data_IF_770393152207
#
_entry.id   IF_770393152207
#
_cell.length_a   1.000
_cell.length_b   1.000
_cell.length_c   1.000
_cell.angle_alpha   90.00
_cell.angle_beta   90.00
_cell.angle_gamma   90.00
#
_symmetry.space_group_name_H-M   'P 1'
#
loop_
_entity.id
_entity.type
_entity.pdbx_description
1 polymer ?
#
# COMPACT_ATOMS: atom_id res chain seq x y z
N UNK A 1 -4.49 -11.13 -24.07
CA UNK A 1 -2.81 -11.32 -22.90
C UNK A 1 -2.02 -10.53 -23.60
N UNK A 2 -1.76 -10.20 -24.58
CA UNK A 2 -0.72 -9.24 -25.84
C UNK A 2 -1.05 -7.88 -24.92
N UNK A 3 -2.37 -7.76 -25.06
CA UNK A 3 -2.65 -6.16 -24.37
C UNK A 3 -1.96 -6.02 -22.89
N UNK A 4 -1.65 -6.65 -21.95
CA UNK A 4 -1.23 -6.60 -20.83
C UNK A 4 0.38 -6.41 -20.78
N UNK A 5 0.58 -7.12 -21.47
CA UNK A 5 2.47 -7.45 -21.63
C UNK A 5 2.69 -6.17 -21.81
N UNK A 6 2.45 -5.74 -22.70
CA UNK A 6 2.51 -4.32 -24.02
C UNK A 6 2.52 -3.03 -23.19
N UNK A 7 2.13 -2.97 -21.92
CA UNK A 7 2.12 -1.96 -21.12
C UNK A 7 3.35 -2.05 -19.87
N UNK A 8 4.17 -3.22 -19.81
CA UNK A 8 5.60 -3.05 -19.08
C UNK A 8 6.35 -2.08 -19.44
N UNK A 9 6.78 -1.83 -20.67
CA UNK A 9 7.58 -0.53 -20.60
C UNK A 9 7.01 0.64 -20.13
N UNK A 10 5.81 0.90 -19.73
CA UNK A 10 5.64 2.13 -18.91
C UNK A 10 6.34 2.34 -17.46
N UNK A 11 5.90 3.48 -17.63
CA UNK A 11 6.47 3.94 -15.96
C UNK A 11 5.59 3.63 -14.77
N UNK A 12 5.94 3.13 -13.98
CA UNK A 12 4.96 2.96 -12.94
C UNK A 12 4.34 4.57 -12.04
N UNK A 13 3.43 4.06 -11.41
CA UNK A 13 3.27 5.81 -10.16
C UNK A 13 4.44 6.03 -9.95
N UNK A 14 4.14 7.66 -9.53
CA UNK A 14 5.06 8.12 -9.14
C UNK A 14 4.91 8.18 -7.50
N UNK A 15 4.01 8.06 -7.33
CA UNK A 15 2.97 7.74 -5.88
C UNK A 15 3.22 6.52 -5.11
N UNK A 16 3.56 5.82 -5.63
CA UNK A 16 3.41 4.14 -5.05
C UNK A 16 2.27 3.50 -5.22
N UNK A 17 1.04 4.19 -5.94
CA UNK A 17 -0.54 4.14 -5.64
C UNK A 17 -0.33 2.62 -6.79
N UNK A 18 -1.35 2.11 -6.61
CA UNK A 18 -2.13 0.84 -7.82
C UNK A 18 -2.17 1.34 -9.01
N UNK A 19 -1.42 0.97 -9.72
CA UNK A 19 -1.42 1.14 -11.38
C UNK A 19 -3.17 1.10 -12.27
N UNK A 20 -3.45 2.03 -12.74
CA UNK A 20 -5.10 2.38 -13.43
C UNK A 20 -5.31 1.07 -14.04
N UNK A 21 -4.06 0.76 -14.96
CA UNK A 21 -4.46 -0.80 -15.70
C UNK A 21 -4.75 -1.71 -14.81
N UNK A 22 -4.56 -1.97 -13.74
CA UNK A 22 -4.56 -2.74 -12.57
C UNK A 22 -6.10 -3.26 -12.10
N UNK A 23 -6.32 -1.70 -11.94
CA UNK A 23 -7.55 -1.78 -11.42
C UNK A 23 -9.14 -1.99 -12.51
N UNK A 24 -8.44 -1.81 -13.76
CA UNK A 24 -9.31 -1.98 -14.87
C UNK A 24 -9.26 -3.58 -15.37
N UNK A 25 -8.32 -4.12 -15.17
CA UNK A 25 -8.23 -5.00 -15.53
C UNK A 25 -9.00 -6.14 -14.49
N UNK A 26 -8.59 -5.99 -13.47
CA UNK A 26 -9.61 -6.48 -12.27
C UNK A 26 -11.18 -6.66 -12.01
N UNK A 27 -11.20 -5.39 -12.48
CA UNK A 27 -12.70 -4.96 -12.37
C UNK A 27 -13.11 -5.40 -13.30
N UNK A 28 -12.57 -5.80 -14.70
CA UNK A 28 -13.24 -6.17 -15.95
C UNK A 28 -13.25 -7.60 -16.05
N UNK A 29 -12.31 -8.03 -15.39
CA UNK A 29 -12.31 -10.01 -15.03
C UNK A 29 -13.55 -10.24 -13.98
N UNK A 30 -13.67 -9.36 -12.89
CA UNK A 30 -14.65 -9.41 -12.21
C UNK A 30 -16.26 -9.46 -13.10
N UNK A 31 -16.36 -8.60 -13.97
CA UNK A 31 -17.66 -8.57 -14.83
C UNK A 31 -17.88 -9.43 -15.68
N UNK A 32 -16.76 -10.03 -15.95
CA UNK A 32 -16.96 -11.15 -17.27
C UNK A 32 -17.09 -12.48 -16.48
N UNK A 33 -17.15 -12.32 -15.81
CA UNK A 33 -16.73 -13.64 -14.58
C UNK A 33 -18.57 -13.77 -13.95
N UNK A 34 -19.39 -12.46 -14.36
CA UNK A 34 -20.55 -12.50 -13.57
C UNK A 34 -21.66 -13.08 -14.43
N UNK A 35 -22.69 -13.82 -13.06
CA UNK A 35 -23.87 -14.86 -13.75
C UNK A 35 -24.67 -14.19 -15.13
N UNK A 36 -24.03 -12.78 -15.08
CA UNK A 36 -24.96 -12.10 -16.66
C UNK A 36 -24.23 -12.69 -17.88
N UNK A 37 -23.08 -12.10 -17.89
CA UNK A 37 -22.46 -11.92 -18.58
C UNK A 37 -21.18 -13.28 -19.10
N UNK A 38 -20.84 -14.23 -18.17
CA UNK A 38 -20.07 -15.33 -18.33
C UNK A 38 -21.20 -16.05 -18.88
N UNK A 39 -22.26 -16.31 -19.11
CA UNK A 39 -23.20 -17.76 -19.69
C UNK A 39 -23.08 -17.18 -21.35
N UNK A 40 -22.81 -15.90 -21.73
CA UNK A 40 -23.12 -15.11 -23.14
C UNK A 40 -21.76 -15.44 -23.51
N UNK A 41 -20.43 -14.98 -22.71
CA UNK A 41 -18.94 -14.96 -23.26
C UNK A 41 -18.89 -16.69 -23.80
N UNK A 42 -19.67 -17.52 -23.00
CA UNK A 42 -19.26 -18.74 -23.03
C UNK A 42 -19.93 -19.51 -24.23
N UNK A 43 -20.93 -18.76 -24.53
CA UNK A 43 -21.91 -19.21 -25.98
C UNK A 43 -21.51 -18.44 -26.90
N UNK A 44 -20.86 -17.39 -27.23
CA UNK A 44 -19.96 -16.60 -28.19
C UNK A 44 -18.51 -17.35 -28.20
N UNK A 45 -17.83 -17.62 -27.28
CA UNK A 45 -16.85 -18.32 -27.53
C UNK A 45 -16.81 -19.89 -28.40
N UNK A 46 -18.09 -20.27 -27.75
CA UNK A 46 -18.45 -21.90 -28.37
C UNK A 46 -18.69 -21.88 -29.91
N UNK A 47 -19.18 -20.68 -30.28
CA UNK A 47 -19.81 -20.43 -31.72
C UNK A 47 -18.58 -20.54 -32.50
N UNK A 48 -17.61 -19.00 -31.90
CA UNK A 48 -16.52 -18.34 -32.59
C UNK A 48 -15.78 -19.94 -32.62
N UNK A 49 -14.82 -20.98 -31.62
CA UNK A 49 -14.31 -22.27 -31.79
C UNK A 49 -14.97 -23.30 -32.94
N UNK A 50 -16.43 -23.03 -33.12
CA UNK A 50 -17.35 -23.90 -33.99
C UNK A 50 -16.52 -23.48 -35.41
N UNK A 51 -17.05 -22.30 -35.42
CA UNK A 51 -16.30 -22.14 -36.93
C UNK A 51 -15.08 -21.79 -37.56
N UNK A 52 -14.02 -22.55 -36.54
CA UNK A 52 -12.64 -22.79 -36.32
C UNK A 52 -12.24 -24.32 -36.85
N UNK A 53 -13.30 -25.48 -36.84
CA UNK A 53 -13.33 -26.36 -36.37
C UNK A 53 -12.30 -27.05 -34.70
N UNK A 54 -12.42 -25.87 -33.75
CA UNK A 54 -11.76 -26.13 -32.44
C UNK A 54 -13.16 -26.53 -31.31
N UNK A 55 -12.68 -27.68 -30.33
CA UNK A 55 -13.59 -27.78 -29.35
C UNK A 55 -13.36 -26.81 -28.13
N UNK A 56 -14.87 -26.19 -27.85
CA UNK A 56 -15.03 -25.59 -26.38
C UNK A 56 -14.72 -26.77 -25.04
N UNK A 57 -13.44 -26.29 -24.63
CA UNK A 57 -12.95 -26.46 -23.16
C UNK A 57 -13.54 -26.04 -22.17
N UNK A 58 -14.68 -26.71 -21.49
CA UNK A 58 -15.23 -26.29 -20.41
C UNK A 58 -13.94 -26.21 -19.02
N UNK A 59 -13.94 -24.17 -19.12
CA UNK A 59 -12.58 -23.83 -18.13
C UNK A 59 -11.87 -23.22 -18.86
N UNK A 60 -12.16 -22.96 -20.08
CA UNK A 60 -11.21 -22.04 -21.60
C UNK A 60 -11.32 -20.23 -20.74
N UNK A 61 -12.44 -20.10 -20.33
CA UNK A 61 -12.87 -18.36 -19.89
C UNK A 61 -11.91 -18.41 -18.64
N UNK A 62 -12.04 -19.27 -17.96
CA UNK A 62 -11.33 -19.45 -16.46
C UNK A 62 -9.70 -19.28 -16.80
N UNK A 63 -8.81 -19.98 -17.66
CA UNK A 63 -7.85 -19.93 -18.26
C UNK A 63 -7.19 -18.68 -18.45
N UNK A 64 -8.18 -18.01 -19.38
CA UNK A 64 -7.73 -17.08 -20.21
C UNK A 64 -7.64 -15.85 -19.08
N UNK A 65 -8.47 -15.97 -17.98
CA UNK A 65 -8.42 -14.65 -16.50
C UNK A 65 -7.36 -14.96 -16.05
N UNK A 66 -6.88 -16.12 -16.05
CA UNK A 66 -6.02 -16.68 -15.07
C UNK A 66 -4.07 -15.78 -15.46
N UNK A 67 -4.28 -16.28 -16.90
CA UNK A 67 -3.10 -16.19 -17.26
C UNK A 67 -3.03 -14.42 -17.34
N UNK A 68 -4.26 -13.93 -17.39
CA UNK A 68 -4.55 -12.46 -17.93
C UNK A 68 -4.02 -11.67 -16.70
N UNK A 69 -4.01 -11.99 -15.38
CA UNK A 69 -3.72 -12.10 -14.05
C UNK A 69 -2.22 -12.10 -13.58
N UNK A 70 -2.10 -13.37 -14.40
CA UNK A 70 -0.15 -14.14 -14.34
C UNK A 70 0.62 -12.42 -14.94
N UNK A 71 -0.20 -12.04 -16.26
CA UNK A 71 0.72 -10.94 -17.14
C UNK A 71 0.48 -9.89 -15.93
N UNK A 72 -0.31 -9.70 -15.43
CA UNK A 72 -0.26 -8.20 -14.85
C UNK A 72 0.82 -8.64 -13.56
N UNK A 73 1.10 -9.74 -12.92
CA UNK A 73 1.64 -9.97 -11.82
C UNK A 73 3.07 -9.38 -12.36
N UNK A 74 3.60 -10.40 -13.49
CA UNK A 74 4.49 -9.96 -14.00
C UNK A 74 4.83 -8.51 -14.74
N UNK A 75 4.20 -7.88 -14.57
CA UNK A 75 4.14 -6.47 -14.81
C UNK A 75 4.56 -5.44 -13.85
N UNK A 76 3.85 -6.06 -12.50
CA UNK A 76 3.83 -5.66 -11.01
C UNK A 76 5.20 -5.93 -11.10
N UNK A 77 5.73 -6.86 -11.04
CA UNK A 77 7.45 -7.21 -10.61
C UNK A 77 8.01 -6.44 -11.48
N UNK A 78 8.19 -6.60 -12.80
CA UNK A 78 8.75 -5.34 -13.67
C UNK A 78 9.17 -3.58 -13.07
N UNK A 79 7.46 -3.11 -12.33
CA UNK A 79 7.43 -1.53 -12.42
C UNK A 79 7.99 -1.87 -11.12
N UNK A 80 8.02 -2.72 -10.06
CA UNK A 80 8.79 -2.71 -8.48
C UNK A 80 9.90 -2.46 -8.69
N UNK A 81 11.11 -3.43 -9.95
CA UNK A 81 12.52 -3.18 -10.28
C UNK A 81 12.52 -1.17 -10.66
N UNK A 82 11.72 -0.96 -11.15
CA UNK A 82 11.75 0.51 -12.04
C UNK A 82 12.01 1.69 -11.34
N UNK A 83 11.86 1.50 -10.09
CA UNK A 83 11.57 2.44 -8.50
C UNK A 83 13.19 2.70 -8.50
N UNK A 84 13.80 4.21 -8.37
CA UNK A 84 15.23 4.14 -8.25
C UNK A 84 14.96 4.18 -6.54
N UNK A 85 14.12 4.43 -6.28
CA UNK A 85 13.76 4.18 -4.94
C UNK A 85 13.47 2.98 -4.19
N UNK A 86 13.96 2.32 -3.41
CA UNK A 86 13.81 0.76 -3.50
C UNK A 86 12.47 1.01 -2.10
N UNK A 87 12.67 2.50 -0.96
CA UNK A 87 11.45 2.43 -0.11
C UNK A 87 9.86 2.91 -0.57
N UNK A 88 10.51 3.50 -2.31
CA UNK A 88 8.75 3.66 -2.95
C UNK A 88 8.74 2.23 -3.53
N UNK A 89 9.37 1.41 -4.31
CA UNK A 89 8.90 0.00 -4.54
C UNK A 89 8.81 -0.85 -3.73
N UNK A 90 8.94 -0.49 -2.48
CA UNK A 90 7.95 -1.49 -1.21
C UNK A 90 6.64 -0.74 -1.65
N UNK A 91 6.48 0.73 -0.66
CA UNK A 91 5.14 1.03 -0.99
C UNK A 91 4.13 0.65 -1.85
N UNK A 92 4.79 0.32 -3.11
CA UNK A 92 4.37 0.10 -4.96
C UNK A 92 3.56 -1.17 -4.28
N UNK A 93 4.65 -2.31 -3.68
CA UNK A 93 4.35 -3.67 -3.66
C UNK A 93 2.96 -3.69 -2.39
N UNK A 94 3.24 -3.03 -1.20
CA UNK A 94 2.47 -3.45 -0.81
C UNK A 94 0.86 -2.56 -0.93
N UNK A 95 0.71 -1.39 -1.78
CA UNK A 95 -0.72 -1.35 -2.24
C UNK A 95 -1.15 -2.15 -3.29
N UNK A 96 -0.27 -2.57 -4.07
CA UNK A 96 -0.44 -3.84 -5.11
C UNK A 96 -1.29 -5.15 -4.50
N UNK A 97 -0.22 -5.31 -3.32
CA UNK A 97 -0.66 -6.61 -2.72
C UNK A 97 -2.18 -6.66 -2.18
N UNK A 98 -2.50 -5.40 -1.38
CA UNK A 98 -3.97 -4.91 -0.83
C UNK A 98 -4.81 -5.04 -1.55
N UNK A 99 -4.70 -3.96 -2.97
CA UNK A 99 -5.88 -4.55 -3.73
C UNK A 99 -6.04 -6.01 -4.27
N UNK A 100 -5.34 -6.83 -4.67
CA UNK A 100 -5.21 -8.22 -4.97
C UNK A 100 -6.02 -8.75 -3.94
N UNK A 101 -5.37 -8.38 -2.46
CA UNK A 101 -6.53 -9.08 -0.95
C UNK A 101 -7.49 -9.26 -1.03
N UNK A 102 -8.14 -7.58 -1.35
CA UNK A 102 -9.56 -7.08 -1.48
C UNK A 102 -10.22 -7.43 -2.38
N UNK A 103 -9.83 -8.63 -3.15
CA UNK A 103 -10.87 -9.55 -4.13
C UNK A 103 -11.57 -9.96 -3.38
N UNK A 104 -11.22 -10.81 -2.08
CA UNK A 104 -11.97 -11.59 -1.55
C UNK A 104 -13.37 -11.15 -1.54
N UNK A 105 -14.08 -12.09 -1.49
CA UNK A 105 -15.33 -12.18 -1.65
C UNK A 105 -16.36 -11.67 -2.67
N UNK A 106 -15.08 -11.68 -4.09
CA UNK A 106 -15.56 -11.14 -5.18
C UNK A 106 -15.28 -12.21 -6.23
N UNK A 107 -16.03 -12.17 -7.05
CA UNK A 107 -15.94 -13.57 -8.12
C UNK A 107 -14.43 -13.55 -8.64
N UNK A 108 -13.90 -13.03 -8.92
CA UNK A 108 -12.40 -12.91 -9.53
C UNK A 108 -11.51 -13.69 -8.32
N UNK A 109 -11.76 -13.10 -7.21
CA UNK A 109 -11.40 -13.79 -6.01
C UNK A 109 -11.18 -14.90 -5.22
N UNK A 110 -12.49 -15.01 -5.61
CA UNK A 110 -12.94 -16.59 -5.35
C UNK A 110 -12.92 -17.74 -6.46
N UNK A 111 -12.66 -16.79 -7.44
CA UNK A 111 -11.66 -18.06 -8.98
C UNK A 111 -10.54 -18.16 -8.37
N UNK A 112 -9.69 -17.22 -8.10
CA UNK A 112 -8.60 -17.04 -7.78
C UNK A 112 -8.08 -18.21 -6.44
N UNK A 113 -8.95 -17.76 -6.12
CA UNK A 113 -8.85 -19.11 -4.28
C UNK A 113 -8.28 -18.49 -3.21
N UNK A 114 -8.52 -19.05 -1.88
CA UNK A 114 -7.94 -18.69 -0.70
C UNK A 114 -6.59 -18.84 -1.00
N UNK A 115 -6.10 -19.65 -0.91
CA UNK A 115 -4.26 -19.62 -0.82
C UNK A 115 -3.85 -18.49 -1.92
N UNK A 116 -4.02 -18.18 -2.85
CA UNK A 116 -3.75 -16.74 -3.77
C UNK A 116 -3.99 -15.78 -2.70
N UNK A 117 -5.34 -15.29 -2.27
CA UNK A 117 -5.61 -14.41 -1.44
C UNK A 117 -4.52 -14.20 -0.24
N UNK A 118 -4.45 -15.42 0.12
CA UNK A 118 -3.96 -15.27 1.65
C UNK A 118 -2.35 -15.22 1.51
N UNK A 119 -1.71 -15.14 0.39
CA UNK A 119 -0.24 -14.97 -0.26
C UNK A 119 -0.22 -13.59 -0.04
N UNK A 120 -1.41 -12.79 -0.73
CA UNK A 120 -1.12 -11.38 -0.62
C UNK A 120 -1.38 -10.75 0.27
N UNK A 121 -1.81 -11.04 1.38
CA UNK A 121 -2.04 -10.77 3.08
C UNK A 121 -0.41 -10.82 3.28
N UNK A 122 0.22 -12.17 3.02
CA UNK A 122 1.86 -12.28 3.71
C UNK A 122 2.62 -11.23 3.30
N UNK A 123 2.43 -11.12 1.87
CA UNK A 123 3.39 -10.38 1.07
C UNK A 123 3.07 -8.70 1.57
N UNK A 124 1.69 -8.25 1.60
CA UNK A 124 1.86 -6.87 2.42
C UNK A 124 2.27 -6.68 3.25
N UNK A 125 2.31 -7.62 4.47
CA UNK A 125 2.81 -7.03 5.63
C UNK A 125 4.44 -7.56 5.52
N UNK A 126 4.93 -8.28 4.35
CA UNK A 126 6.31 -8.75 4.57
C UNK A 126 7.26 -7.68 3.66
N UNK A 127 6.09 -6.66 3.02
CA UNK A 127 6.58 -5.98 2.03
C UNK A 127 6.76 -4.70 3.39
N UNK A 128 5.98 -4.19 3.99
CA UNK A 128 5.59 -3.11 4.99
C UNK A 128 7.14 -3.41 6.21
N UNK A 129 7.48 -4.77 6.53
CA UNK A 129 8.21 -4.94 7.37
C UNK A 129 9.53 -4.28 6.56
N UNK A 130 9.81 -4.50 4.96
CA UNK A 130 11.02 -4.28 4.24
C UNK A 130 11.41 -2.63 4.24
N UNK A 131 9.91 -2.35 4.79
CA UNK A 131 10.14 -0.38 4.15
C UNK A 131 10.34 -0.19 5.57
N UNK A 132 9.54 -0.36 6.74
CA UNK A 132 9.64 0.21 7.81
C UNK A 132 11.72 -0.39 8.35
N UNK A 133 12.26 -1.37 8.29
CA UNK A 133 12.98 -1.55 8.62
C UNK A 133 14.51 -0.74 7.88
N UNK A 134 14.10 -0.42 6.08
CA UNK A 134 15.03 -0.09 5.06
C UNK A 134 14.73 1.44 5.06
N UNK A 135 13.33 1.80 5.70
CA UNK A 135 13.27 3.26 5.38
C UNK A 135 13.74 3.97 6.87
N UNK A 136 12.98 3.63 7.90
CA UNK A 136 12.74 4.07 9.68
C UNK A 136 13.50 3.78 10.46
N UNK A 137 14.33 2.32 10.25
CA UNK A 137 15.47 1.72 11.10
C UNK A 137 16.35 2.98 11.16
N UNK A 138 17.05 2.90 9.69
CA UNK A 138 17.95 3.80 9.53
C UNK A 138 18.02 4.95 10.19
N UNK A 139 17.31 5.62 10.37
CA UNK A 139 16.86 6.77 11.07
C UNK A 139 17.41 6.83 12.48
N UNK A 140 16.52 5.64 13.14
CA UNK A 140 16.56 5.46 14.58
C UNK A 140 17.57 5.23 14.77
N UNK A 141 18.58 4.48 14.39
CA UNK A 141 20.42 4.62 14.29
C UNK A 141 21.06 5.99 14.72
N UNK A 142 20.48 6.59 14.10
CA UNK A 142 21.68 8.19 14.48
C UNK A 142 21.55 8.21 16.15
N UNK A 143 20.21 8.16 16.54
CA UNK A 143 19.90 8.37 18.11
C UNK A 143 19.91 7.03 18.75
N UNK A 144 19.83 5.73 18.53
CA UNK A 144 19.26 4.69 18.87
C UNK A 144 21.25 3.80 19.54
N UNK A 145 22.61 4.72 19.01
CA UNK A 145 23.24 3.83 19.37
C UNK A 145 23.55 3.92 21.05
N UNK A 146 24.26 2.99 21.38
CA UNK A 146 25.04 2.10 22.66
C UNK A 146 25.13 2.91 23.52
N UNK A 147 26.08 3.98 22.84
CA UNK A 147 26.50 5.47 23.58
C UNK A 147 25.47 6.24 24.25
N UNK A 148 24.59 6.15 24.31
CA UNK A 148 23.26 6.59 25.28
C UNK A 148 23.70 6.47 26.49
N UNK A 149 24.06 4.96 26.85
CA UNK A 149 24.98 4.96 28.70
C UNK A 149 26.23 4.90 28.88
N UNK A 150 27.04 5.47 27.68
CA UNK A 150 28.44 6.22 27.98
C UNK A 150 28.26 7.88 28.20
N UNK A 151 28.26 8.03 29.53
CA UNK A 151 27.88 8.91 30.16
C UNK A 151 29.51 10.56 29.69
N UNK A 152 30.08 10.24 28.50
CA UNK A 152 31.12 10.86 27.92
C UNK A 152 30.98 11.59 26.77
N UNK A 153 29.15 11.76 26.03
CA UNK A 153 29.06 12.62 24.91
C UNK A 153 28.49 13.90 25.80
N UNK A 154 29.59 14.99 24.77
CA UNK A 154 29.08 16.93 25.32
C UNK A 154 28.05 16.84 24.53
N UNK A 155 27.25 18.33 25.32
CA UNK A 155 26.41 18.28 24.37
C UNK A 155 26.29 18.88 23.11
N UNK A 156 28.08 18.96 22.65
CA UNK A 156 27.84 19.33 21.11
C UNK A 156 27.86 18.38 20.86
N UNK A 157 28.11 17.07 21.12
CA UNK A 157 27.85 15.69 20.61
C UNK A 157 26.47 15.17 20.15
N UNK A 158 26.26 15.25 21.24
CA UNK A 158 24.31 14.90 21.03
C UNK A 158 23.38 15.97 20.40
N UNK A 159 24.09 17.39 20.14
CA UNK A 159 23.66 18.39 19.54
C UNK A 159 23.79 18.08 17.93
N UNK A 160 24.83 17.63 17.67
CA UNK A 160 25.20 17.36 16.10
C UNK A 160 24.46 15.77 15.43
N UNK A 161 24.40 15.20 16.41
CA UNK A 161 23.51 14.07 16.18
C UNK A 161 22.28 14.29 16.46
N UNK A 162 21.35 15.26 17.29
CA UNK A 162 20.54 15.88 16.81
C UNK A 162 19.77 16.74 15.79
N UNK A 163 21.02 17.52 15.19
CA UNK A 163 20.50 17.89 14.22
C UNK A 163 20.77 16.79 12.99
N UNK A 164 21.69 15.83 12.89
CA UNK A 164 21.26 15.02 11.63
C UNK A 164 20.45 14.65 11.76
N UNK A 165 19.82 13.94 12.87
CA UNK A 165 18.63 13.22 13.21
C UNK A 165 17.20 14.10 12.16
N UNK A 166 17.47 15.36 12.76
CA UNK A 166 16.95 16.45 12.16
C UNK A 166 16.21 16.60 10.43
N UNK A 167 17.60 16.96 10.21
CA UNK A 167 17.80 16.76 8.69
C UNK A 167 17.30 15.14 7.84
N UNK A 168 17.84 14.76 8.38
CA UNK A 168 17.50 13.05 7.56
C UNK A 168 15.82 12.79 7.82
N UNK A 169 15.22 12.99 9.10
CA UNK A 169 13.73 12.89 9.08
C UNK A 169 13.03 13.93 8.38
N UNK A 170 13.73 15.31 7.86
CA UNK A 170 12.54 16.34 7.00
C UNK A 170 13.09 15.67 5.61
N UNK A 171 14.03 15.19 5.29
CA UNK A 171 14.52 15.00 3.91
C UNK A 171 13.30 13.60 3.80
N UNK A 172 12.94 12.59 4.67
CA UNK A 172 12.52 11.78 4.64
C UNK A 172 10.79 11.78 4.41
N UNK A 173 10.95 12.85 5.36
CA UNK A 173 9.12 13.10 5.31
C UNK A 173 8.66 13.54 4.48
N UNK A 174 9.58 15.18 3.42
CA UNK A 174 9.57 15.35 2.41
C UNK A 174 9.57 14.26 1.21
N UNK A 175 10.18 13.50 1.08
CA UNK A 175 9.99 12.87 0.38
C UNK A 175 8.69 11.59 0.27
N UNK A 176 8.19 11.10 1.60
CA UNK A 176 7.02 9.97 1.68
C UNK A 176 6.00 10.68 2.04
N UNK A 177 5.91 12.14 1.84
CA UNK A 177 5.00 12.54 2.46
C UNK A 177 4.28 13.01 0.75
N UNK A 178 4.33 12.73 -0.04
CA UNK A 178 4.11 12.70 -1.77
C UNK A 178 3.79 11.15 -2.42
N UNK A 179 4.18 10.43 -1.15
CA UNK A 179 3.44 8.90 -1.48
C UNK A 179 2.16 8.52 -0.97
N UNK A 180 1.56 7.27 -1.34
CA UNK A 180 0.18 6.77 -0.99
C UNK A 180 0.28 5.32 -0.29
N UNK A 181 -0.65 5.26 0.70
CA UNK A 181 -1.03 3.78 0.95
C UNK A 181 -2.60 3.76 0.67
N UNK A 182 -3.41 3.30 -0.24
CA UNK A 182 -4.48 3.01 0.16
C UNK A 182 -5.45 2.63 0.85
N UNK A 183 -4.98 1.45 1.55
CA UNK A 183 -5.50 0.77 2.71
C UNK A 183 -5.63 1.46 4.10
N UNK A 184 -6.56 2.70 4.45
CA UNK A 184 -6.63 3.11 5.52
C UNK A 184 -6.11 2.48 7.27
N UNK A 185 -6.53 1.22 6.80
CA UNK A 185 -6.12 0.23 8.05
C UNK A 185 -4.79 0.21 8.05
N UNK A 186 -3.89 -0.05 7.04
CA UNK A 186 -2.83 -0.49 7.08
C UNK A 186 -1.86 0.44 7.39
N UNK A 187 -2.26 1.66 6.48
CA UNK A 187 -1.56 3.13 6.75
C UNK A 187 -1.40 3.62 8.38
N UNK A 188 -2.71 3.72 8.87
CA UNK A 188 -2.58 3.51 10.25
C UNK A 188 -1.76 3.08 11.63
N UNK A 189 -2.01 1.82 10.91
CA UNK A 189 -1.13 0.43 11.18
C UNK A 189 0.63 0.79 11.43
N UNK A 190 1.21 0.76 10.50
CA UNK A 190 2.09 1.70 10.11
C UNK A 190 2.41 2.92 10.39
N UNK A 191 2.16 4.22 10.57
CA UNK A 191 2.09 5.08 11.25
C UNK A 191 2.20 5.51 13.09
N UNK A 192 0.95 4.25 13.42
CA UNK A 192 0.70 3.73 14.66
C UNK A 192 2.38 3.06 14.95
N UNK A 193 2.84 2.74 14.19
CA UNK A 193 3.89 2.14 14.75
C UNK A 193 5.15 2.92 14.66
N UNK A 194 5.43 3.45 13.60
CA UNK A 194 6.33 4.52 13.51
C UNK A 194 6.55 5.46 14.70
N UNK A 195 5.35 6.17 15.08
CA UNK A 195 5.24 6.87 16.29
C UNK A 195 5.72 6.05 17.28
N UNK A 196 5.08 4.82 17.74
CA UNK A 196 5.39 4.05 19.00
C UNK A 196 6.76 3.86 19.22
N UNK A 197 7.44 3.96 18.12
CA UNK A 197 9.10 3.28 17.65
C UNK A 197 9.70 4.84 17.97
N UNK A 198 9.24 6.19 17.14
CA UNK A 198 10.31 7.21 17.41
C UNK A 198 9.95 8.30 18.07
N UNK A 199 9.07 8.48 18.38
CA UNK A 199 8.56 9.41 19.44
C UNK A 199 9.25 9.17 21.33
N UNK A 200 9.03 7.97 21.83
CA UNK A 200 9.49 8.13 23.07
C UNK A 200 11.37 7.76 22.98
N UNK A 201 12.24 7.40 21.86
CA UNK A 201 13.20 7.42 21.78
C UNK A 201 13.66 8.98 21.78
N UNK A 202 13.27 9.54 20.72
CA UNK A 202 13.45 11.27 20.47
C UNK A 202 13.13 11.81 21.63
N UNK A 203 12.12 11.71 22.63
CA UNK A 203 11.75 12.26 23.89
C UNK A 203 12.85 12.21 25.09
N UNK A 204 13.17 10.76 25.12
CA UNK A 204 14.09 10.38 26.29
C UNK A 204 15.37 11.19 25.70
N UNK A 205 16.00 11.30 24.42
CA UNK A 205 17.13 11.86 23.94
C UNK A 205 16.95 13.27 24.15
N UNK A 206 16.28 14.12 23.86
CA UNK A 206 15.82 15.36 23.98
C UNK A 206 16.19 15.38 25.50
N UNK A 207 14.92 14.78 26.37
CA UNK A 207 15.41 14.98 27.86
C UNK A 207 17.01 14.66 28.15
N UNK A 208 17.96 13.81 27.98
CA UNK A 208 18.88 13.87 28.15
C UNK A 208 19.75 15.05 27.55
N UNK A 209 19.31 15.75 26.48
CA UNK A 209 20.52 16.80 26.22
C UNK A 209 20.36 17.98 26.84
N UNK A 210 19.09 18.23 27.04
CA UNK A 210 18.66 19.43 27.93
C UNK A 210 19.50 19.17 29.31
N UNK A 211 19.77 17.95 29.98
CA UNK A 211 19.99 18.04 31.38
C UNK A 211 21.95 18.24 31.09
N UNK A 212 22.07 17.47 29.77
CA UNK A 212 23.71 17.87 29.72
C UNK A 212 23.89 19.49 29.53
N UNK A 213 22.94 19.89 29.00
CA UNK A 213 23.34 21.34 28.52
C UNK A 213 23.25 22.42 29.56
N UNK A 214 22.48 22.08 30.42
CA UNK A 214 21.56 22.52 31.97
C UNK A 214 22.93 22.12 32.94
N UNK A 215 23.63 21.10 32.65
CA UNK A 215 25.04 20.79 33.54
C UNK A 215 26.45 21.50 33.09
N UNK A 216 26.02 22.11 31.82
CA UNK A 216 27.14 22.67 30.70
C UNK A 216 27.29 24.16 30.91
N UNK A 217 26.07 25.05 31.61
CA UNK A 217 25.84 26.33 31.75
C UNK A 217 25.88 26.28 29.62
N UNK A 218 25.43 25.73 28.99
CA UNK A 218 25.30 25.98 27.96
C UNK A 218 23.71 26.72 26.89
N UNK A 219 23.50 27.00 25.93
CA UNK A 219 22.10 27.41 25.95
C UNK A 219 21.64 26.16 24.54
N UNK A 220 20.06 26.18 24.68
CA UNK A 220 19.93 24.73 24.15
C UNK A 220 19.96 25.44 22.35
N UNK A 221 19.98 24.44 21.79
CA UNK A 221 20.59 24.55 20.36
C UNK A 221 19.62 23.12 19.56
N UNK A 222 19.33 23.14 18.17
CA UNK A 222 19.27 22.05 17.05
C UNK A 222 17.78 21.49 18.00
N UNK A 223 16.74 21.13 19.00
CA UNK A 223 15.64 20.96 19.33
C UNK A 223 14.97 21.57 18.25
N UNK A 224 14.26 20.73 17.46
CA UNK A 224 13.67 21.10 16.31
C UNK A 224 11.88 21.00 16.31
N UNK A 225 11.99 19.69 16.48
CA UNK A 225 10.75 19.08 17.41
C UNK A 225 9.99 18.84 18.41
N UNK A 226 9.10 19.44 19.09
CA UNK A 226 8.05 18.89 19.66
C UNK A 226 7.80 16.84 19.78
N UNK A 227 7.79 16.52 20.65
CA UNK A 227 6.91 14.94 20.78
C UNK A 227 5.91 14.96 19.93
N UNK A 228 5.29 15.58 20.09
CA UNK A 228 3.80 16.21 19.65
C UNK A 228 3.60 16.58 17.90
N UNK A 229 4.42 17.78 17.70
CA UNK A 229 4.64 17.91 16.17
C UNK A 229 5.18 16.88 15.08
N UNK A 230 6.43 15.91 15.54
CA UNK A 230 6.92 14.49 15.09
C UNK A 230 5.93 13.66 15.23
N UNK A 231 4.58 13.54 15.85
CA UNK A 231 3.78 12.74 15.98
C UNK A 231 2.92 13.18 14.51
N UNK A 232 2.33 13.94 14.79
CA UNK A 232 1.54 14.59 13.90
C UNK A 232 2.22 14.71 12.35
N UNK A 233 3.60 15.04 12.24
CA UNK A 233 4.05 14.71 10.66
C UNK A 233 4.11 13.54 10.83
N UNK A 234 4.09 12.21 11.47
CA UNK A 234 4.22 10.70 11.41
C UNK A 234 2.89 10.28 10.50
N UNK A 235 1.75 10.84 10.91
CA UNK A 235 0.41 10.54 11.06
C UNK A 235 0.04 11.74 9.74
N UNK A 236 0.45 12.37 9.14
CA UNK A 236 0.24 13.10 8.00
C UNK A 236 1.39 12.06 6.95
N UNK A 237 1.97 11.35 6.72
CA UNK A 237 2.45 10.22 6.16
C UNK A 237 1.54 9.31 5.11
N UNK A 238 1.74 9.51 4.10
CA UNK A 238 1.04 8.36 2.81
C UNK A 238 -0.36 8.40 3.12
N UNK A 239 -1.05 9.98 2.88
CA UNK A 239 -2.28 10.41 2.69
C UNK A 239 -2.96 10.03 1.50
N UNK A 240 -4.16 9.45 1.05
CA UNK A 240 -4.76 9.33 -0.33
C UNK A 240 -4.54 10.74 -0.39
N UNK A 241 -3.94 11.01 -1.60
CA UNK A 241 -4.48 12.30 -2.55
C UNK A 241 -5.92 11.97 -2.96
N UNK A 242 -6.88 13.28 -2.50
CA UNK A 242 -8.28 13.56 -2.75
C UNK A 242 -7.89 14.15 -4.61
N UNK A 243 -8.40 13.23 -5.03
CA UNK A 243 -8.33 13.48 -6.74
C UNK A 243 -9.42 14.21 -6.61
N UNK A 244 -9.05 16.00 -6.40
CA UNK A 244 -10.28 16.59 -7.39
C UNK A 244 -10.23 16.43 -8.89
N UNK A 245 -11.07 15.69 -9.05
CA UNK A 245 -10.91 15.08 -10.84
C UNK A 245 -12.93 14.22 -10.34
N UNK A 246 -13.59 15.12 -11.30
CA UNK A 246 -15.11 15.40 -11.62
C UNK A 246 -15.95 14.07 -11.62
N UNK A 247 -17.08 14.50 -10.87
CA UNK A 247 -18.01 13.49 -9.98
C UNK A 247 -17.91 12.13 -11.67
N UNK A 248 -17.40 11.20 -10.90
CA UNK A 248 -17.74 9.82 -11.35
C UNK A 248 -18.51 9.29 -10.13
N UNK A 249 -19.34 8.89 -9.49
CA UNK A 249 -20.15 8.71 -8.45
C UNK A 249 -19.73 6.96 -8.21
N UNK A 250 -18.97 6.87 -7.44
CA UNK A 250 -18.43 5.51 -6.95
C UNK A 250 -19.51 5.20 -5.90
N UNK A 251 -20.89 5.95 -5.88
CA UNK A 251 -21.89 6.06 -4.54
C UNK A 251 -22.95 5.08 -4.67
N UNK A 252 -23.20 4.66 -5.66
CA UNK A 252 -24.58 4.41 -6.50
C UNK A 252 -24.56 2.50 -6.39
N UNK A 253 -23.27 1.58 -6.09
CA UNK A 253 -23.35 0.41 -6.05
C UNK A 253 -23.51 -0.36 -4.62
N UNK A 254 -22.84 0.04 -3.57
CA UNK A 254 -23.65 -0.33 -2.34
C UNK A 254 -25.17 0.36 -1.85
N UNK A 255 -25.45 1.15 -2.43
CA UNK A 255 -26.99 1.68 -2.36
C UNK A 255 -27.80 0.07 -2.92
N UNK A 256 -27.38 -0.11 -4.37
CA UNK A 256 -28.46 -0.80 -5.17
C UNK A 256 -28.38 -2.48 -4.34
N UNK A 257 -27.34 -2.54 -4.00
CA UNK A 257 -26.98 -4.03 -3.09
C UNK A 257 -28.00 -4.08 -1.93
N UNK A 258 -28.33 -3.12 -1.18
CA UNK A 258 -29.02 -2.62 0.02
C UNK A 258 -30.28 -3.14 -0.87
N UNK A 259 -30.93 -2.42 -1.59
CA UNK A 259 -31.88 -2.51 -1.80
C UNK A 259 -32.31 -4.15 -2.70
N UNK A 260 -31.31 -4.41 -3.42
CA UNK A 260 -31.99 -5.38 -4.11
C UNK A 260 -31.64 -6.80 -2.16
N UNK A 261 -31.09 -6.48 -1.29
CA UNK A 261 -31.26 -7.40 0.21
C UNK A 261 -32.68 -6.83 0.53
N UNK A 262 -32.96 -6.02 0.47
CA UNK A 262 -34.26 -5.54 1.57
C UNK A 262 -35.61 -6.33 0.65
N UNK A 263 -35.67 -6.16 -0.58
CA UNK A 263 -36.50 -6.80 -1.74
C UNK A 263 -36.36 -8.82 -1.37
N UNK A 264 -35.26 -9.35 -1.12
CA UNK A 264 -35.39 -10.44 -1.16
C UNK A 264 -36.19 -11.43 0.35
N UNK A 265 -36.21 -10.48 1.04
CA UNK A 265 -36.40 -10.41 2.82
C UNK A 265 -37.96 -10.17 2.55
N UNK A 266 -38.63 -9.36 1.94
CA UNK A 266 -40.37 -9.71 1.94
C UNK A 266 -40.91 -10.36 0.98
N UNK A 267 -40.13 -11.11 0.37
CA UNK A 267 -40.62 -12.60 -0.15
C UNK A 267 -41.17 -14.04 0.35
N UNK A 268 -40.16 -14.36 1.19
CA UNK A 268 -40.26 -15.17 2.54
C UNK A 268 -41.34 -15.11 3.78
N UNK A 269 -42.13 -13.85 3.58
CA UNK A 269 -42.64 -13.78 4.96
C UNK A 269 -44.27 -13.18 4.12
N UNK A 270 -44.56 -14.04 3.50
CA UNK A 270 -45.77 -14.19 2.98
C UNK A 270 -46.11 -15.70 2.09
N UNK A 271 -46.39 -16.49 2.94
CA UNK A 271 -46.71 -17.72 2.89
C UNK A 271 -47.39 -18.75 4.08
#
# INVERSE_FOLDING_TARGET
>A
MAQVKLQRPSSPPRDGGVPRLISFVTDYCNQLLNDTYLPHLKKVLETHLSWRNETYEEGIVFTQIYDTIKEVAVNLDSWSKAYEDITLSYIFMIDNHCHFYNLRGIMLGDMMGDTWLGAHEQYKDYYAALYLRNSWGKLLSIIVQKDLLSSSLSSQGLGKRLYTFNVAFDERYKKESSWTICDEALRKNICKHLVECIVPIYKAYVKNYNLTIENEGMVVKHIKYTAESLENKIWSLFQPKLKKNGSVKHADWTSKIKRVSKNFRFTLAAK
#
